data_IF_304428659036
#
_entry.id   IF_304428659036
#
_cell.length_a   1.000
_cell.length_b   1.000
_cell.length_c   1.000
_cell.angle_alpha   90.00
_cell.angle_beta   90.00
_cell.angle_gamma   90.00
#
_symmetry.space_group_name_H-M   'P 1'
#
loop_
_entity.id
_entity.type
_entity.pdbx_description
1 polymer ?
#
# COMPACT_ATOMS: atom_id res chain seq x y z
N UNK A 1 -5.31 22.85 15.14
CA UNK A 1 -6.02 21.75 14.33
C UNK A 1 -5.40 21.93 12.96
N UNK A 2 -4.90 21.11 11.98
CA UNK A 2 -5.42 20.80 11.18
C UNK A 2 -5.43 19.43 10.66
N UNK A 3 -7.16 19.20 10.69
CA UNK A 3 -7.41 17.53 10.52
C UNK A 3 -7.99 17.73 9.19
N UNK A 4 -7.67 18.11 7.64
CA UNK A 4 -8.49 17.96 6.56
C UNK A 4 -7.83 18.44 4.99
N UNK A 5 -6.51 18.34 5.42
CA UNK A 5 -5.95 18.07 3.73
C UNK A 5 -5.44 16.74 3.23
N UNK A 6 -5.65 15.73 3.63
CA UNK A 6 -5.27 14.28 3.42
C UNK A 6 -6.44 13.35 2.57
N UNK A 7 -7.43 14.13 2.19
CA UNK A 7 -8.62 13.24 1.76
C UNK A 7 -7.52 12.80 -0.01
N UNK A 8 -7.30 11.48 0.43
CA UNK A 8 -6.55 10.80 -1.22
C UNK A 8 -7.49 11.39 -2.22
N UNK A 9 -6.99 11.54 -3.72
CA UNK A 9 -7.34 11.85 -4.40
C UNK A 9 -8.08 10.80 -5.34
N UNK A 10 -8.93 10.69 -6.25
CA UNK A 10 -8.82 10.10 -7.22
C UNK A 10 -7.38 9.91 -8.14
N UNK A 11 -7.33 11.11 -8.66
CA UNK A 11 -6.19 12.00 -9.32
C UNK A 11 -4.55 10.87 -8.68
N UNK A 12 -4.13 11.40 -7.08
CA UNK A 12 -3.35 10.67 -6.82
C UNK A 12 -3.22 9.11 -6.97
N UNK A 13 -4.43 8.31 -7.45
CA UNK A 13 -3.81 6.98 -8.19
C UNK A 13 -3.62 6.82 -9.41
N UNK A 14 -3.51 7.93 -10.40
CA UNK A 14 -3.25 8.38 -11.77
C UNK A 14 -2.11 8.68 -11.91
N UNK A 15 -1.51 9.39 -11.23
CA UNK A 15 -0.01 10.19 -10.86
C UNK A 15 0.63 8.70 -10.69
N UNK A 16 0.24 7.43 -9.25
CA UNK A 16 0.74 6.52 -9.42
C UNK A 16 1.31 5.64 -11.06
N UNK A 17 0.21 5.30 -11.39
CA UNK A 17 0.28 4.77 -12.33
C UNK A 17 1.02 5.47 -13.42
N UNK A 18 1.12 6.37 -13.60
CA UNK A 18 1.66 6.80 -14.86
C UNK A 18 3.36 7.32 -14.32
N UNK A 19 3.89 7.65 -13.46
CA UNK A 19 4.98 7.21 -12.92
C UNK A 19 5.55 6.09 -13.32
N UNK A 20 5.18 5.04 -12.70
CA UNK A 20 5.14 3.66 -13.25
C UNK A 20 5.37 3.19 -14.53
N UNK A 21 4.21 3.72 -15.82
CA UNK A 21 4.25 3.71 -16.88
C UNK A 21 5.24 3.75 -17.13
N UNK A 22 6.10 5.34 -17.37
CA UNK A 22 6.91 6.11 -17.32
C UNK A 22 8.23 5.98 -17.36
N UNK A 23 8.39 4.67 -16.34
CA UNK A 23 9.55 4.21 -15.90
C UNK A 23 9.96 4.92 -14.57
N UNK A 24 9.63 5.88 -13.93
CA UNK A 24 9.66 6.75 -13.17
C UNK A 24 9.54 5.70 -11.88
N UNK A 25 10.26 4.80 -11.20
CA UNK A 25 9.65 4.49 -10.05
C UNK A 25 10.03 4.56 -8.71
N UNK A 26 11.07 5.58 -8.66
CA UNK A 26 10.79 6.27 -7.65
C UNK A 26 10.23 6.94 -7.16
N UNK A 27 9.54 7.93 -8.09
CA UNK A 27 8.52 8.96 -7.48
C UNK A 27 7.42 7.93 -7.41
N UNK A 28 6.95 6.86 -8.16
CA UNK A 28 5.95 6.28 -7.49
C UNK A 28 6.12 5.64 -6.43
N UNK A 29 7.45 5.14 -5.39
CA UNK A 29 7.41 5.00 -4.44
C UNK A 29 7.27 5.86 -3.41
N UNK A 30 7.78 7.36 -3.96
CA UNK A 30 7.19 8.43 -2.70
C UNK A 30 6.06 8.70 -2.81
N UNK A 31 4.69 8.62 -4.33
CA UNK A 31 3.56 9.05 -4.33
C UNK A 31 3.09 7.57 -3.03
N UNK A 32 3.67 6.52 -3.37
CA UNK A 32 2.65 5.48 -2.66
C UNK A 32 3.07 5.31 -1.21
N UNK A 33 3.80 5.87 -0.55
CA UNK A 33 4.50 6.17 0.76
C UNK A 33 3.61 7.40 1.53
N UNK A 34 3.24 8.76 0.76
CA UNK A 34 3.08 10.01 1.01
C UNK A 34 1.36 9.03 1.05
N UNK A 35 0.79 8.45 0.09
CA UNK A 35 -0.93 8.46 -0.10
C UNK A 35 -0.99 7.62 0.76
N UNK A 36 -0.55 6.32 0.66
CA UNK A 36 -0.68 4.66 1.55
C UNK A 36 0.75 4.68 2.21
N UNK A 37 0.56 4.88 3.39
CA UNK A 37 1.89 4.57 4.02
C UNK A 37 1.80 3.31 4.79
N UNK A 38 0.56 2.73 5.07
CA UNK A 38 0.39 1.59 5.47
C UNK A 38 0.78 0.20 4.69
N UNK A 39 1.07 0.73 3.59
CA UNK A 39 0.85 -0.23 2.59
C UNK A 39 2.81 -0.88 2.37
N UNK A 40 3.29 0.54 2.68
CA UNK A 40 5.26 0.72 2.28
C UNK A 40 5.80 0.34 3.82
N UNK A 41 4.87 0.37 5.06
CA UNK A 41 5.45 -0.23 6.63
C UNK A 41 4.89 -1.40 6.83
N UNK A 42 3.93 -1.82 5.94
CA UNK A 42 3.85 -3.42 5.92
C UNK A 42 4.60 -3.91 5.27
N UNK A 43 5.11 -3.68 3.89
CA UNK A 43 6.32 -4.31 3.27
C UNK A 43 7.61 -4.25 4.19
N UNK A 44 7.77 -2.86 4.31
CA UNK A 44 9.30 -3.17 5.22
C UNK A 44 9.64 -3.83 6.23
N UNK A 45 8.14 -3.92 7.26
CA UNK A 45 7.80 -4.95 8.32
C UNK A 45 8.19 -6.50 8.12
N UNK A 46 7.64 -6.87 6.77
CA UNK A 46 8.00 -8.56 6.41
C UNK A 46 9.48 -8.10 5.67
N UNK A 47 10.43 -7.46 5.05
CA UNK A 47 11.53 -7.56 5.18
C UNK A 47 12.67 -7.55 6.00
N UNK A 48 11.93 -7.29 7.62
CA UNK A 48 13.30 -6.66 8.38
C UNK A 48 12.56 -8.53 9.55
N UNK A 49 11.12 -8.70 9.36
CA UNK A 49 10.90 -9.62 10.49
C UNK A 49 11.03 -11.19 9.11
N UNK A 50 11.83 -12.00 10.24
CA UNK A 50 11.82 -13.52 9.76
C UNK A 50 10.65 -13.84 9.88
N UNK A 51 9.79 -13.84 9.62
CA UNK A 51 8.09 -14.40 10.09
C UNK A 51 7.98 -15.62 9.24
N UNK A 52 7.57 -16.67 9.67
CA UNK A 52 7.31 -17.66 9.13
C UNK A 52 6.23 -17.81 8.02
N UNK A 53 5.65 -16.72 8.20
CA UNK A 53 4.29 -16.12 7.68
C UNK A 53 3.90 -15.85 6.07
N UNK A 54 3.29 -16.50 5.13
CA UNK A 54 3.23 -16.38 4.42
C UNK A 54 3.24 -14.69 3.76
N UNK A 55 3.83 -13.93 3.12
CA UNK A 55 3.33 -11.95 2.91
C UNK A 55 2.35 -12.28 2.12
N UNK A 56 1.71 -10.93 2.40
CA UNK A 56 0.37 -10.60 1.34
C UNK A 56 0.29 -10.09 0.30
N UNK A 57 -0.51 -10.54 -0.82
CA UNK A 57 -0.77 -9.99 -2.28
C UNK A 57 0.16 -8.42 -2.60
N UNK A 58 0.04 -7.49 -1.34
CA UNK A 58 0.31 -6.01 -1.56
C UNK A 58 1.93 -6.54 -1.51
N UNK A 59 2.17 -7.51 -0.73
CA UNK A 59 4.14 -7.25 -0.58
C UNK A 59 5.10 -7.49 -1.80
N UNK A 60 3.75 -8.89 -2.67
CA UNK A 60 4.66 -9.07 -4.18
C UNK A 60 4.69 -8.05 -4.77
N UNK A 61 3.71 -7.01 -5.11
CA UNK A 61 3.53 -6.34 -6.00
C UNK A 61 4.35 -5.27 -5.62
N UNK A 62 4.53 -4.53 -4.12
CA UNK A 62 5.80 -3.96 -4.27
C UNK A 62 6.62 -4.36 -4.14
N UNK A 63 6.99 -5.70 -3.95
CA UNK A 63 8.25 -6.23 -4.68
C UNK A 63 8.70 -6.28 -6.19
N UNK A 64 8.01 -7.00 -6.60
CA UNK A 64 7.59 -6.73 -8.50
C UNK A 64 8.12 -5.01 -8.76
N UNK A 65 7.18 -4.03 -8.10
CA UNK A 65 7.90 -2.87 -8.40
C UNK A 65 9.75 -2.12 -7.56
N UNK A 66 9.55 -2.82 -6.99
CA UNK A 66 11.22 -2.74 -6.60
C UNK A 66 12.11 -3.25 -7.81
N UNK A 67 11.82 -4.85 -8.25
CA UNK A 67 12.30 -5.14 -9.14
C UNK A 67 12.19 -4.50 -10.23
N UNK A 68 11.29 -3.67 -10.76
CA UNK A 68 11.20 -2.58 -12.10
C UNK A 68 12.34 -1.52 -11.76
N UNK A 69 12.34 -1.13 -10.68
CA UNK A 69 13.31 -0.17 -9.88
C UNK A 69 14.29 -0.05 -10.68
N UNK A 70 14.63 -1.52 -9.69
CA UNK A 70 16.23 -2.39 -10.22
C UNK A 70 16.39 -2.21 -11.61
N UNK A 71 15.82 -2.65 -12.53
CA UNK A 71 16.07 -2.43 -13.80
C UNK A 71 16.04 -1.32 -14.61
N UNK A 72 15.32 -0.37 -14.25
CA UNK A 72 15.39 1.49 -14.31
C UNK A 72 16.47 1.47 -13.82
N UNK A 73 16.85 1.14 -12.56
CA UNK A 73 18.45 1.40 -12.54
C UNK A 73 19.85 1.11 -12.89
N UNK A 74 20.05 -0.10 -13.64
CA UNK A 74 20.51 -0.76 -14.21
C UNK A 74 20.92 0.06 -16.13
N UNK A 75 19.29 0.46 -16.27
CA UNK A 75 19.42 1.35 -17.15
C UNK A 75 20.13 2.61 -17.51
N UNK A 76 19.99 3.01 -16.64
CA UNK A 76 20.34 4.39 -16.14
C UNK A 76 21.67 5.02 -15.87
N UNK A 77 21.59 4.21 -14.45
CA UNK A 77 22.93 4.26 -13.61
C UNK A 77 24.18 3.21 -13.84
N UNK A 78 23.99 1.80 -14.61
CA UNK A 78 24.82 0.74 -14.75
C UNK A 78 25.11 -0.31 -13.55
N UNK A 79 25.45 -1.52 -13.79
CA UNK A 79 25.29 -2.04 -12.93
C UNK A 79 25.85 -2.08 -11.31
N UNK A 80 26.63 -1.38 -11.13
CA UNK A 80 27.57 -0.95 -9.70
C UNK A 80 26.17 -0.86 -8.78
N UNK A 81 25.91 0.75 -9.58
CA UNK A 81 24.08 1.08 -8.74
C UNK A 81 23.32 0.52 -8.19
N UNK A 82 23.29 -0.39 -9.40
CA UNK A 82 22.07 -1.76 -9.69
C UNK A 82 22.12 -2.81 -8.69
N UNK A 83 23.27 -3.22 -8.51
CA UNK A 83 23.83 -3.98 -7.61
C UNK A 83 23.95 -3.47 -5.91
N UNK A 84 24.54 -2.56 -5.36
CA UNK A 84 24.07 -2.00 -4.66
C UNK A 84 22.67 -1.61 -4.03
N UNK A 85 22.14 -1.46 -5.02
CA UNK A 85 20.43 -1.50 -5.12
C UNK A 85 19.67 -2.76 -5.04
N UNK A 86 19.87 -4.16 -5.38
CA UNK A 86 19.57 -4.67 -5.20
C UNK A 86 19.71 -6.05 -3.61
N UNK A 87 21.11 -5.86 -3.32
CA UNK A 87 21.59 -5.68 -2.59
C UNK A 87 21.01 -5.34 -0.78
N UNK A 88 20.22 -3.82 -1.20
CA UNK A 88 19.28 -3.20 -0.11
C UNK A 88 18.16 -3.63 0.04
N UNK A 89 17.60 -3.87 -1.23
CA UNK A 89 15.95 -3.80 -1.60
C UNK A 89 15.53 -5.09 -1.81
N UNK A 90 16.24 -5.49 -2.46
CA UNK A 90 15.80 -6.84 -3.14
C UNK A 90 16.07 -8.32 -2.39
N UNK A 91 17.80 -8.30 -2.23
CA UNK A 91 17.87 -9.23 -1.05
C UNK A 91 17.29 -9.62 0.23
N UNK A 92 16.78 -8.99 1.41
CA UNK A 92 16.01 -8.77 2.05
C UNK A 92 14.63 -9.56 1.32
N UNK A 93 14.22 -9.68 0.36
CA UNK A 93 12.84 -10.86 -0.41
C UNK A 93 13.06 -11.74 -0.87
N UNK A 94 14.74 -12.46 -0.69
CA UNK A 94 15.03 -13.32 -1.50
C UNK A 94 14.28 -14.59 -0.91
N UNK A 95 13.84 -15.09 0.04
CA UNK A 95 13.81 -16.57 0.80
C UNK A 95 11.82 -16.51 0.39
N UNK A 96 11.14 -15.44 -0.25
CA UNK A 96 9.69 -15.45 -0.79
C UNK A 96 9.91 -15.29 -2.12
N UNK A 97 10.64 -14.85 -2.94
CA UNK A 97 10.54 -14.35 -4.34
C UNK A 97 11.83 -14.80 -5.04
N UNK A 98 12.48 -16.06 -4.58
CA UNK A 98 13.96 -16.17 -5.13
C UNK A 98 13.81 -16.06 -6.84
N UNK A 99 12.65 -17.18 -7.16
CA UNK A 99 12.16 -17.31 -8.56
C UNK A 99 11.97 -16.08 -9.41
N UNK A 100 11.40 -15.07 -8.83
CA UNK A 100 10.96 -13.52 -9.97
C UNK A 100 12.72 -12.87 -9.45
N UNK A 101 13.33 -13.19 -8.81
CA UNK A 101 14.92 -12.34 -8.21
C UNK A 101 16.05 -12.87 -9.50
N UNK A 102 15.78 -13.97 -9.21
CA UNK A 102 17.37 -15.05 -10.45
C UNK A 102 16.49 -14.72 -11.64
N UNK A 103 14.84 -14.29 -12.27
CA UNK A 103 14.68 -13.88 -13.40
C UNK A 103 15.11 -12.62 -13.61
N UNK A 104 15.04 -11.39 -12.81
CA UNK A 104 15.62 -10.08 -12.59
C UNK A 104 17.46 -10.04 -13.12
N UNK A 105 17.49 -10.77 -12.18
CA UNK A 105 19.47 -11.18 -11.88
C UNK A 105 20.11 -11.37 -13.03
N UNK A 106 19.71 -12.53 -13.96
CA UNK A 106 19.79 -12.42 -15.27
C UNK A 106 20.33 -11.84 -16.44
N UNK A 107 19.48 -10.30 -15.83
CA UNK A 107 19.74 -9.06 -16.64
C UNK A 107 21.13 -8.47 -16.41
N UNK A 108 21.75 -8.65 -15.21
CA UNK A 108 23.42 -8.61 -15.08
C UNK A 108 24.47 -9.08 -15.79
N UNK A 109 24.03 -10.24 -16.52
CA UNK A 109 24.91 -10.98 -16.83
C UNK A 109 24.68 -10.94 -18.51
N UNK A 110 24.16 -9.80 -19.54
CA UNK A 110 24.10 -9.58 -20.37
C UNK A 110 24.49 -8.12 -20.76
N UNK A 111 25.82 -7.63 -21.53
CA UNK A 111 26.13 -6.62 -21.62
C UNK A 111 25.00 -5.59 -22.61
N UNK A 112 24.01 -6.54 -23.41
CA UNK A 112 23.44 -5.21 -24.32
C UNK A 112 21.75 -6.02 -23.67
N UNK A 113 21.32 -4.75 -22.79
CA UNK A 113 20.40 -4.88 -21.86
C UNK A 113 18.61 -4.82 -22.75
N UNK A 114 19.26 -4.89 -23.95
CA UNK A 114 17.70 -5.11 -25.29
C UNK A 114 18.11 -5.90 -26.76
N UNK A 115 18.20 -7.46 -25.69
CA UNK A 115 18.24 -8.21 -26.80
C UNK A 115 17.08 -8.70 -26.92
N UNK A 116 16.60 -10.14 -27.61
CA UNK A 116 15.82 -10.93 -28.21
C UNK A 116 14.81 -11.39 -26.36
N UNK A 117 16.18 -12.02 -25.35
CA UNK A 117 15.73 -12.85 -24.60
C UNK A 117 15.58 -12.01 -23.46
N UNK A 118 16.02 -10.72 -23.39
CA UNK A 118 15.65 -9.80 -22.43
C UNK A 118 14.29 -8.50 -22.44
N UNK A 119 14.27 -8.25 -24.45
CA UNK A 119 13.21 -7.12 -24.02
C UNK A 119 11.95 -7.60 -23.05
N UNK A 120 11.52 -8.59 -22.87
CA UNK A 120 10.40 -9.23 -22.52
C UNK A 120 10.38 -8.50 -21.34
N UNK A 121 11.70 -7.98 -20.27
CA UNK A 121 11.61 -7.43 -19.08
C UNK A 121 11.91 -6.33 -19.27
N UNK A 122 12.49 -4.77 -20.28
CA UNK A 122 12.39 -4.23 -19.99
C UNK A 122 11.37 -3.35 -21.04
N UNK A 123 10.25 -4.05 -21.42
CA UNK A 123 9.63 -3.57 -22.04
C UNK A 123 8.16 -2.97 -21.37
N UNK A 124 7.92 -2.37 -22.64
CA UNK A 124 6.31 -0.90 -21.80
C UNK A 124 5.54 -2.29 -21.21
N UNK A 125 5.15 -3.20 -22.13
CA UNK A 125 4.03 -4.43 -21.29
C UNK A 125 4.07 -4.62 -20.28
N UNK A 126 5.70 -4.93 -19.50
CA UNK A 126 5.77 -5.50 -17.87
C UNK A 126 5.52 -3.90 -17.05
N UNK A 127 5.82 -2.14 -17.61
CA UNK A 127 5.66 -1.97 -16.48
C UNK A 127 3.94 -1.20 -16.52
N UNK A 128 3.21 -1.54 -17.73
CA UNK A 128 1.71 -1.58 -17.73
C UNK A 128 1.45 -2.53 -17.17
N UNK A 129 1.48 -3.72 -16.88
CA UNK A 129 1.05 -4.56 -16.36
C UNK A 129 1.32 -4.34 -14.60
N UNK A 130 2.88 -4.03 -14.28
CA UNK A 130 3.09 -3.43 -12.86
C UNK A 130 1.83 -2.12 -12.00
N UNK A 131 1.32 -1.01 -13.35
CA UNK A 131 0.91 -0.25 -12.94
C UNK A 131 -0.83 -0.69 -12.71
N UNK A 132 -1.02 -1.64 -13.31
CA UNK A 132 -2.53 -1.86 -12.96
C UNK A 132 -2.34 -2.97 -11.96
N UNK A 133 -1.50 -3.70 -11.42
CA UNK A 133 -1.60 -4.34 -10.34
C UNK A 133 -1.50 -3.61 -8.90
N UNK A 134 -0.91 -2.76 -9.20
CA UNK A 134 -0.63 -1.36 -8.06
C UNK A 134 -1.48 -0.58 -7.69
N UNK A 135 -2.45 -0.21 -8.84
CA UNK A 135 -3.16 0.12 -9.03
C UNK A 135 -4.88 -0.25 -8.69
N UNK A 136 -5.15 -1.78 -8.50
CA UNK A 136 -5.98 -2.85 -8.45
C UNK A 136 -5.26 -2.92 -6.49
N UNK A 137 -4.48 -2.81 -6.15
CA UNK A 137 -3.94 -2.82 -5.05
C UNK A 137 -4.33 -1.56 -3.86
N UNK A 138 -4.08 -0.91 -4.69
CA UNK A 138 -4.78 0.51 -3.98
C UNK A 138 -6.14 0.62 -3.87
N UNK A 139 -7.16 0.45 -5.01
CA UNK A 139 -8.07 0.21 -4.72
C UNK A 139 -8.73 -0.62 -3.32
N UNK A 140 -8.11 -1.66 -3.54
CA UNK A 140 -8.06 -2.85 -2.47
C UNK A 140 -8.10 -2.25 -1.29
N UNK A 141 -7.14 -1.28 -1.10
CA UNK A 141 -7.10 -1.07 0.36
C UNK A 141 -8.30 0.51 0.45
N UNK A 142 -8.26 0.93 -0.23
CA UNK A 142 -9.59 1.91 -0.16
C UNK A 142 -10.54 1.15 0.14
N UNK A 143 -11.02 0.20 -0.60
CA UNK A 143 -12.42 -0.35 -0.52
C UNK A 143 -12.50 -0.67 1.19
N UNK A 144 -11.02 -1.41 1.84
CA UNK A 144 -10.93 -1.83 3.16
C UNK A 144 -11.65 -0.62 4.13
N UNK A 145 -10.85 -0.16 4.14
CA UNK A 145 -10.93 1.67 4.96
C UNK A 145 -12.53 2.10 4.79
N UNK A 146 -12.97 1.99 3.99
CA UNK A 146 -14.13 2.68 3.62
C UNK A 146 -15.28 1.47 4.39
N UNK A 147 -15.09 0.35 4.58
CA UNK A 147 -15.87 -0.84 5.59
C UNK A 147 -15.37 -0.76 6.86
N UNK A 148 -14.04 -0.42 7.45
CA UNK A 148 -14.03 0.26 8.69
C UNK A 148 -14.99 1.05 9.15
N UNK A 149 -15.14 2.30 8.15
CA UNK A 149 -15.54 3.57 8.72
C UNK A 149 -16.95 3.37 8.34
N UNK A 150 -17.14 2.34 7.99
CA UNK A 150 -18.89 1.95 8.29
C UNK A 150 -19.10 0.90 9.33
N UNK A 151 -18.13 0.18 9.70
CA UNK A 151 -18.19 -0.51 11.46
C UNK A 151 -18.23 0.52 12.34
N UNK A 152 -17.20 1.14 11.99
CA UNK A 152 -16.94 2.84 13.47
C UNK A 152 -18.12 3.58 13.47
N UNK A 153 -18.75 3.64 12.14
CA UNK A 153 -19.58 4.59 12.44
C UNK A 153 -21.09 3.92 13.08
N UNK A 154 -21.12 2.53 12.67
CA UNK A 154 -22.41 1.74 13.63
C UNK A 154 -22.10 1.89 14.66
N UNK A 155 -21.19 1.66 15.12
CA UNK A 155 -20.41 1.27 16.70
C UNK A 155 -21.21 2.45 17.46
N UNK A 156 -20.99 3.80 16.62
CA UNK A 156 -21.39 5.14 17.19
C UNK A 156 -22.70 5.78 17.39
N UNK A 157 -23.26 5.12 16.18
CA UNK A 157 -24.62 5.65 16.26
C UNK A 157 -25.56 4.74 17.33
N UNK A 158 -25.07 3.08 17.62
CA UNK A 158 -25.81 2.43 18.08
C UNK A 158 -25.49 3.10 19.80
N UNK A 159 -24.18 3.40 20.14
CA UNK A 159 -23.93 4.34 21.38
C UNK A 159 -24.41 5.39 22.18
N UNK A 160 -24.62 6.15 20.64
CA UNK A 160 -25.54 7.19 20.94
C UNK A 160 -26.94 6.91 21.16
N UNK A 161 -27.45 6.23 20.41
CA UNK A 161 -28.97 5.38 20.68
C UNK A 161 -29.13 4.97 22.05
N UNK A 162 -28.33 3.98 23.08
CA UNK A 162 -27.94 3.86 24.01
C UNK A 162 -28.05 5.02 25.01
N UNK A 163 -27.59 6.12 24.60
CA UNK A 163 -27.36 7.13 25.72
C UNK A 163 -28.25 7.93 25.49
N UNK A 164 -28.87 8.15 24.71
CA UNK A 164 -30.48 8.86 24.42
C UNK A 164 -31.62 7.97 24.97
N UNK A 165 -31.31 6.73 25.49
CA UNK A 165 -32.69 6.06 26.02
C UNK A 165 -31.94 5.88 27.35
N UNK A 166 -30.97 5.97 27.70
CA UNK A 166 -30.52 5.94 29.52
C UNK A 166 -30.71 7.49 30.18
N UNK A 167 -30.54 8.92 28.61
CA UNK A 167 -30.95 10.27 29.56
C UNK A 167 -32.33 10.21 29.49
N UNK A 168 -32.98 9.73 28.66
CA UNK A 168 -34.51 9.96 28.82
C UNK A 168 -35.38 9.26 30.33
N UNK A 169 -34.53 7.66 30.26
CA UNK A 169 -35.02 6.99 31.75
C UNK A 169 -34.79 7.81 33.18
N UNK A 170 -33.76 8.47 33.11
CA UNK A 170 -32.89 9.43 33.91
C UNK A 170 -34.11 10.54 34.14
N UNK A 171 -34.32 11.03 33.40
CA UNK A 171 -35.15 12.14 33.24
C UNK A 171 -36.67 11.89 33.70
N UNK A 172 -36.93 10.94 33.31
CA UNK A 172 -38.74 10.08 33.53
C UNK A 172 -38.70 10.15 35.27
N UNK A 173 -37.79 9.38 35.95
CA UNK A 173 -37.58 8.77 36.90
C UNK A 173 -37.18 10.20 38.00
N UNK A 174 -36.59 11.08 37.83
CA UNK A 174 -36.57 12.57 38.41
C UNK A 174 -37.66 13.36 37.91
N UNK A 175 -38.77 13.07 37.21
CA UNK A 175 -40.24 13.42 37.07
C UNK A 175 -40.85 12.62 38.22
N UNK A 176 -40.34 11.49 38.26
CA UNK A 176 -41.57 10.53 39.33
C UNK A 176 -41.41 10.94 40.61
N UNK A 177 -39.93 11.26 40.70
CA UNK A 177 -39.86 11.73 42.23
C UNK A 177 -40.09 12.81 42.76
N UNK A 178 -40.07 13.93 41.67
CA UNK A 178 -40.68 15.35 42.03
C UNK A 178 -41.81 15.13 42.32
N UNK A 179 -42.78 14.38 41.75
CA UNK A 179 -44.02 14.19 41.69
C UNK A 179 -44.69 13.77 43.54
N UNK A 180 -43.56 12.77 43.55
CA UNK A 180 -44.35 12.06 45.08
C UNK A 180 -43.62 12.67 46.15
N UNK A 181 -42.73 13.79 45.95
CA UNK A 181 -42.31 14.54 46.80
C UNK A 181 -43.17 16.48 46.98
N UNK A 182 -44.31 16.22 46.17
CA UNK A 182 -45.12 17.28 46.32
C UNK A 182 -46.43 16.76 46.83
N UNK A 183 -46.67 15.85 46.78
CA UNK A 183 -47.96 15.01 47.63
C UNK A 183 -47.82 14.67 48.97
#
# INVERSE_FOLDING_TARGET
MRFLDNCIKPEDNKDIQTAIQQGDITEAFTLIESHFPQLVKTYEHYNQSKSYQTPPRSHYILYKLRCQQFIETLRSSGDMEAIAFAQRYLRPCYEYYADYMNNVAVLMAYKDLENDTTRDLFGQHRRDSIADEVNEMILESRQTALEKLKRQNAIVQIELESQIRQDLLKNQKEAEVVEKVSM
#
